data_IF_318422320301
#
_entry.id   IF_318422320301
#
_cell.length_a   1.000
_cell.length_b   1.000
_cell.length_c   1.000
_cell.angle_alpha   90.00
_cell.angle_beta   90.00
_cell.angle_gamma   90.00
#
_symmetry.space_group_name_H-M   'P 1'
#
loop_
_entity.id
_entity.type
_entity.pdbx_description
1 polymer ?
#
# COMPACT_ATOMS: atom_id res chain seq x y z
N UNK A 1 -21.22 -7.20 -24.85
CA UNK A 1 -20.07 -6.67 -24.28
C UNK A 1 -20.21 -7.99 -23.43
N UNK A 2 -18.78 -8.84 -23.26
CA UNK A 2 -19.16 -9.56 -22.22
C UNK A 2 -18.97 -8.92 -21.00
N UNK A 3 -20.16 -9.77 -20.05
CA UNK A 3 -19.96 -9.64 -18.47
C UNK A 3 -18.90 -9.57 -17.77
N UNK A 4 -17.59 -9.82 -18.38
CA UNK A 4 -16.39 -10.00 -17.63
C UNK A 4 -16.22 -9.01 -18.12
N UNK A 5 -15.76 -8.17 -18.83
CA UNK A 5 -15.41 -7.10 -19.34
C UNK A 5 -15.82 -5.85 -18.79
N UNK A 6 -17.81 -5.89 -18.83
CA UNK A 6 -17.96 -4.47 -17.88
C UNK A 6 -17.97 -4.96 -16.47
N UNK A 7 -17.98 -5.83 -16.16
CA UNK A 7 -17.00 -5.84 -14.56
C UNK A 7 -15.62 -5.30 -14.40
N UNK A 8 -15.23 -5.76 -15.61
CA UNK A 8 -13.37 -4.95 -15.17
C UNK A 8 -13.86 -3.80 -15.64
N UNK A 9 -14.35 -3.10 -16.52
CA UNK A 9 -14.24 -1.43 -16.23
C UNK A 9 -15.40 -0.95 -15.67
N UNK A 10 -16.03 -1.36 -14.49
CA UNK A 10 -16.83 -0.72 -13.22
C UNK A 10 -15.55 -1.29 -12.09
N UNK A 11 -15.07 -2.16 -12.03
CA UNK A 11 -13.49 -2.17 -11.22
C UNK A 11 -12.91 -0.57 -11.34
N UNK A 12 -12.28 -0.95 -12.36
CA UNK A 12 -11.08 0.03 -12.97
C UNK A 12 -11.50 1.69 -12.64
N UNK A 13 -13.25 1.82 -12.92
CA UNK A 13 -14.01 3.11 -12.38
C UNK A 13 -13.65 3.53 -11.12
N UNK A 14 -14.29 2.82 -10.37
CA UNK A 14 -14.10 2.63 -8.80
C UNK A 14 -12.47 2.82 -8.74
N UNK A 15 -11.95 2.08 -8.86
CA UNK A 15 -10.10 2.51 -8.44
C UNK A 15 -10.32 3.80 -8.85
N UNK A 16 -10.09 4.43 -10.18
CA UNK A 16 -9.88 5.69 -10.08
C UNK A 16 -10.25 6.35 -9.82
N UNK A 17 -11.37 6.60 -9.32
CA UNK A 17 -12.22 7.55 -7.98
C UNK A 17 -11.66 7.46 -6.75
N UNK A 18 -10.85 6.43 -6.53
CA UNK A 18 -9.94 6.15 -5.09
C UNK A 18 -8.74 6.83 -5.51
N UNK A 19 -8.47 6.72 -6.65
CA UNK A 19 -6.90 7.06 -6.76
C UNK A 19 -7.44 8.88 -7.07
N UNK A 20 -8.30 9.15 -7.14
CA UNK A 20 -8.22 10.77 -8.05
C UNK A 20 -8.63 11.22 -6.09
N UNK A 21 -9.24 11.05 -5.68
CA UNK A 21 -9.99 10.83 -4.04
C UNK A 21 -8.66 10.80 -3.13
N UNK A 22 -7.65 9.82 -3.42
CA UNK A 22 -6.51 10.45 -2.93
C UNK A 22 -5.88 11.08 -3.22
N UNK A 23 -5.29 11.52 -4.18
CA UNK A 23 -4.63 12.29 -5.30
C UNK A 23 -4.78 14.03 -4.64
N UNK A 24 -6.23 14.03 -4.37
CA UNK A 24 -6.94 15.40 -3.81
C UNK A 24 -6.36 15.62 -2.75
N UNK A 25 -6.21 14.80 -1.95
CA UNK A 25 -6.10 14.96 -0.39
C UNK A 25 -4.56 14.73 0.11
N UNK A 26 -3.82 14.01 -0.77
CA UNK A 26 -2.16 13.53 -0.55
C UNK A 26 -1.58 14.17 -1.27
N UNK A 27 -0.76 15.30 -1.70
CA UNK A 27 -0.10 15.24 -3.05
C UNK A 27 1.40 14.42 -2.36
N UNK A 28 1.86 14.78 -4.19
CA UNK A 28 3.49 13.54 -3.69
C UNK A 28 4.46 14.64 -2.77
N UNK A 29 4.70 13.54 -2.38
CA UNK A 29 6.15 14.24 -1.09
C UNK A 29 4.79 14.05 0.30
N UNK A 30 3.62 13.22 0.43
CA UNK A 30 2.71 12.87 1.48
C UNK A 30 3.97 12.16 2.36
N UNK A 31 4.27 12.03 3.66
CA UNK A 31 5.23 11.07 4.41
C UNK A 31 3.58 10.37 4.87
N UNK A 32 4.02 8.90 4.48
CA UNK A 32 3.54 7.99 4.57
C UNK A 32 4.49 6.27 5.63
N UNK A 33 3.50 5.99 6.11
CA UNK A 33 3.69 4.65 6.65
C UNK A 33 3.11 3.28 5.74
N UNK A 34 4.24 2.37 4.92
CA UNK A 34 3.93 1.70 3.71
C UNK A 34 4.48 0.60 4.06
N UNK A 35 3.35 -0.76 3.45
CA UNK A 35 3.11 -2.26 4.08
C UNK A 35 3.32 -2.66 2.60
N UNK A 36 4.65 -3.27 1.64
CA UNK A 36 4.78 -3.80 0.46
C UNK A 36 4.02 -4.78 0.58
N UNK A 37 4.45 -5.56 1.72
CA UNK A 37 4.08 -7.39 1.27
C UNK A 37 2.73 -7.56 2.21
N UNK A 38 2.80 -7.14 3.66
CA UNK A 38 1.23 -7.88 4.23
C UNK A 38 1.13 -6.54 5.29
N UNK A 39 -0.41 -6.29 5.26
CA UNK A 39 -0.41 -5.12 6.94
C UNK A 39 -0.27 -5.57 8.45
N UNK A 40 0.10 -5.01 9.13
CA UNK A 40 0.36 -5.73 10.29
C UNK A 40 -0.61 -6.63 10.82
N UNK A 41 -1.97 -6.44 10.51
CA UNK A 41 -3.24 -7.15 10.74
C UNK A 41 -3.49 -8.31 10.02
N UNK A 42 -2.86 -8.52 9.30
CA UNK A 42 -3.04 -9.94 8.76
C UNK A 42 -2.38 -10.80 9.41
N UNK A 43 -2.99 -12.32 9.39
CA UNK A 43 -2.84 -13.53 10.12
C UNK A 43 -1.74 -13.73 10.53
N UNK A 44 -1.25 -14.06 8.50
CA UNK A 44 0.65 -14.16 8.85
C UNK A 44 1.11 -13.94 9.53
N UNK A 45 1.18 -12.16 9.40
CA UNK A 45 2.21 -11.15 9.98
C UNK A 45 1.49 -11.51 11.72
N UNK A 46 0.48 -11.47 12.16
CA UNK A 46 0.83 -11.66 14.08
C UNK A 46 1.05 -13.25 13.71
N UNK A 47 1.03 -14.07 13.23
CA UNK A 47 1.64 -14.85 13.44
C UNK A 47 2.72 -15.51 13.67
N UNK A 48 3.26 -14.27 12.88
CA UNK A 48 5.05 -14.21 12.90
C UNK A 48 5.68 -13.45 13.79
N UNK A 49 4.97 -12.22 14.04
CA UNK A 49 5.08 -11.34 15.72
C UNK A 49 5.61 -12.22 17.11
N UNK A 50 4.33 -13.22 16.79
CA UNK A 50 4.11 -13.83 17.97
C UNK A 50 5.21 -14.93 17.91
N UNK A 51 5.55 -15.53 17.23
CA UNK A 51 6.78 -16.29 17.27
C UNK A 51 8.28 -15.86 17.42
N UNK A 52 8.46 -14.73 16.98
CA UNK A 52 9.28 -13.59 17.45
C UNK A 52 9.69 -13.60 18.33
N UNK A 53 8.35 -13.39 19.29
CA UNK A 53 8.26 -12.52 20.80
C UNK A 53 8.60 -14.50 21.45
N UNK A 54 8.23 -15.49 20.62
CA UNK A 54 8.97 -16.63 21.41
C UNK A 54 10.11 -17.02 20.88
N UNK A 55 10.73 -15.85 21.07
CA UNK A 55 12.44 -16.16 20.46
C UNK A 55 12.31 -17.53 19.12
N UNK A 56 11.59 -18.04 18.52
CA UNK A 56 11.37 -18.44 16.91
C UNK A 56 11.21 -17.90 15.35
N UNK A 57 12.28 -17.90 15.15
CA UNK A 57 12.09 -17.21 14.00
C UNK A 57 12.30 -18.37 12.72
N UNK A 58 11.60 -18.36 11.62
CA UNK A 58 11.63 -18.98 10.23
C UNK A 58 12.70 -17.86 9.12
N UNK A 59 13.47 -17.54 8.88
CA UNK A 59 14.40 -16.86 8.18
C UNK A 59 14.52 -15.81 8.70
N UNK A 60 15.31 -14.96 7.69
CA UNK A 60 15.26 -13.55 7.98
C UNK A 60 14.32 -12.78 7.34
N UNK A 61 13.12 -12.78 6.69
CA UNK A 61 12.60 -12.11 6.44
C UNK A 61 11.40 -11.90 6.89
N UNK A 62 10.88 -10.07 7.36
CA UNK A 62 9.86 -10.29 7.87
C UNK A 62 8.32 -9.73 6.94
N UNK A 63 7.88 -10.39 6.36
CA UNK A 63 6.55 -10.53 6.01
C UNK A 63 5.82 -9.31 5.86
N UNK A 64 5.92 -8.61 6.92
CA UNK A 64 5.40 -7.01 7.11
C UNK A 64 6.49 -6.37 7.21
N UNK A 65 7.04 -6.65 6.55
CA UNK A 65 8.03 -5.14 6.21
C UNK A 65 7.50 -3.46 6.30
N UNK A 66 7.42 -2.70 7.26
CA UNK A 66 7.35 -1.28 7.20
C UNK A 66 7.88 -0.32 7.19
N UNK A 67 7.91 0.32 6.02
CA UNK A 67 8.68 1.49 5.68
C UNK A 67 8.17 2.73 5.58
N UNK A 68 9.06 3.63 6.60
CA UNK A 68 8.50 5.06 6.80
C UNK A 68 8.72 5.78 5.77
N UNK A 69 8.44 6.79 4.68
CA UNK A 69 9.13 7.10 3.35
C UNK A 69 8.00 8.17 2.90
N UNK A 70 8.23 8.61 1.82
CA UNK A 70 7.46 9.70 0.96
C UNK A 70 6.85 9.22 -0.09
N UNK A 71 5.65 9.61 -0.71
CA UNK A 71 5.14 9.45 -1.86
C UNK A 71 6.08 9.82 -3.40
N UNK A 72 6.27 9.29 -3.98
CA UNK A 72 6.94 9.68 -4.99
C UNK A 72 6.27 10.06 -6.65
N UNK A 73 5.10 9.79 -6.37
CA UNK A 73 4.52 9.96 -7.33
C UNK A 73 3.02 9.95 -7.18
N UNK A 74 2.28 10.39 -7.68
CA UNK A 74 0.21 10.18 -7.94
C UNK A 74 -0.03 9.15 -7.62
N UNK A 75 -1.09 8.39 -6.95
CA UNK A 75 -1.76 7.26 -6.89
C UNK A 75 -1.97 7.16 -8.27
N UNK A 76 -2.07 5.79 -9.07
CA UNK A 76 -2.97 5.45 -10.24
C UNK A 76 -3.38 4.10 -10.14
N UNK A 77 -4.08 3.66 -11.06
CA UNK A 77 -4.61 2.08 -11.02
C UNK A 77 -4.28 1.60 -11.99
N UNK A 78 -3.42 -0.22 -11.29
CA UNK A 78 -3.47 -1.50 -11.93
C UNK A 78 -4.40 -1.52 -13.41
N UNK A 79 -3.85 -2.46 -14.19
CA UNK A 79 -4.71 -2.45 -15.39
C UNK A 79 -6.07 -3.68 -14.26
N UNK A 80 -6.31 -4.07 -13.60
CA UNK A 80 -7.36 -4.76 -12.81
C UNK A 80 -8.19 -3.64 -11.70
N UNK A 81 -7.85 -2.22 -11.74
CA UNK A 81 -8.23 -1.58 -10.66
C UNK A 81 -8.08 -1.14 -9.71
N UNK A 82 -7.21 -1.88 -8.82
CA UNK A 82 -6.67 -1.44 -7.61
C UNK A 82 -5.66 -0.42 -7.96
N UNK A 83 -6.05 0.52 -7.34
CA UNK A 83 -5.25 2.38 -6.92
C UNK A 83 -3.63 1.83 -5.91
N UNK A 84 -2.86 2.25 -6.38
CA UNK A 84 -1.10 2.21 -5.61
C UNK A 84 -0.82 3.17 -6.29
N UNK A 85 -0.04 3.58 -5.19
CA UNK A 85 1.39 4.90 -5.23
C UNK A 85 2.62 4.38 -5.13
N UNK A 86 3.64 4.67 -5.75
CA UNK A 86 5.33 5.16 -5.44
C UNK A 86 5.63 5.68 -4.48
N UNK A 87 6.36 4.75 -3.37
CA UNK A 87 6.96 5.70 -2.66
C UNK A 87 8.74 5.68 -2.72
N UNK A 88 9.26 6.08 -2.36
CA UNK A 88 10.88 5.90 -1.83
C UNK A 88 11.04 4.94 -1.42
N UNK A 89 12.59 4.74 -1.63
CA UNK A 89 12.85 3.11 -1.04
C UNK A 89 12.23 1.59 -1.51
N UNK A 90 11.11 1.95 -2.42
CA UNK A 90 10.61 0.57 -2.94
C UNK A 90 9.83 0.50 -4.35
N UNK A 91 10.47 -0.23 -5.16
CA UNK A 91 10.31 -0.44 -6.55
C UNK A 91 8.86 -1.06 -6.46
N UNK A 92 8.22 -0.05 -7.72
CA UNK A 92 6.83 -0.62 -8.17
C UNK A 92 5.87 0.26 -7.07
N UNK A 93 4.33 -0.27 -7.36
CA UNK A 93 3.33 0.89 -6.92
C UNK A 93 2.81 -0.43 -5.58
N UNK A 94 2.56 0.66 -4.40
CA UNK A 94 2.26 -0.21 -3.47
C UNK A 94 0.10 0.20 -3.16
N UNK A 95 -0.71 -0.84 -2.96
CA UNK A 95 -1.93 -0.72 -2.94
C UNK A 95 -1.84 0.22 -1.50
N UNK A 96 -2.98 1.24 -2.10
CA UNK A 96 -3.32 2.57 -1.29
C UNK A 96 -3.88 1.84 0.19
N UNK A 97 -4.51 0.56 0.28
CA UNK A 97 -4.88 -0.15 1.45
C UNK A 97 -4.01 -0.59 2.19
N UNK A 98 -2.47 -0.37 1.85
CA UNK A 98 -1.70 -0.76 2.47
C UNK A 98 -0.30 0.20 2.72
N UNK A 99 -1.16 1.67 2.83
CA UNK A 99 -0.71 2.75 2.74
C UNK A 99 -1.50 3.88 4.03
N UNK A 100 -0.46 3.80 5.14
CA UNK A 100 -1.05 4.83 6.75
C UNK A 100 -0.33 6.23 5.94
N UNK A 101 -1.36 7.31 6.62
CA UNK A 101 -0.50 8.58 6.22
C UNK A 101 0.05 8.78 7.56
N UNK A 102 1.18 9.42 7.11
CA UNK A 102 1.88 10.19 8.54
C UNK A 102 1.26 11.74 8.73
N UNK A 103 0.77 11.91 9.63
CA UNK A 103 0.78 13.65 10.31
C UNK A 103 2.17 13.76 10.71
N UNK A 104 2.49 14.88 9.70
CA UNK A 104 3.56 16.11 10.80
C UNK A 104 4.96 15.42 11.18
N UNK A 105 5.83 15.34 10.63
CA UNK A 105 7.11 15.52 11.35
C UNK A 105 7.45 16.66 10.63
N UNK A 106 8.09 17.46 10.86
CA UNK A 106 8.90 18.32 10.29
C UNK A 106 9.88 17.59 9.57
N UNK A 107 10.29 18.14 8.16
CA UNK A 107 11.01 17.99 7.21
C UNK A 107 12.75 18.41 8.16
N UNK A 108 13.40 17.55 8.61
CA UNK A 108 14.61 18.11 8.95
C UNK A 108 15.84 18.42 7.95
#
# INVERSE_FOLDING_TARGET
MSGYRARLEAEKKKGQREADAWNTRHPVGTRVMAYPGIRPEHPVAVAHQKRVDEGRTYGETDPCTRLETTTRTSAWILGHGEPVVSVDGYAGGICLTHIDVIEGGEAS
#
